data_IF_267509055561
#
_entry.id   IF_267509055561
#
_cell.length_a   1.000
_cell.length_b   1.000
_cell.length_c   1.000
_cell.angle_alpha   90.00
_cell.angle_beta   90.00
_cell.angle_gamma   90.00
#
_symmetry.space_group_name_H-M   'P 1'
#
loop_
_entity.id
_entity.type
_entity.pdbx_description
1 polymer ?
#
# COMPACT_ATOMS: atom_id res chain seq x y z
N UNK A 1 10.25 15.99 12.25
CA UNK A 1 10.36 16.18 11.58
C UNK A 1 9.58 15.52 10.14
N UNK A 2 9.02 16.58 9.15
CA UNK A 2 8.20 15.73 8.22
C UNK A 2 8.70 14.63 7.15
N UNK A 3 7.37 13.52 7.19
CA UNK A 3 7.73 12.52 6.72
C UNK A 3 7.81 12.54 4.73
N UNK A 4 7.32 14.05 4.71
CA UNK A 4 7.35 14.60 3.15
C UNK A 4 8.57 14.73 3.10
N UNK A 5 9.76 15.36 3.99
CA UNK A 5 10.77 15.38 3.35
C UNK A 5 12.03 14.60 2.99
N UNK A 6 12.89 15.30 2.17
CA UNK A 6 14.00 14.31 1.99
C UNK A 6 14.61 14.39 3.06
N UNK A 7 15.57 12.95 3.59
CA UNK A 7 16.38 12.67 4.20
C UNK A 7 17.75 12.85 4.37
N UNK A 8 18.13 12.73 2.71
CA UNK A 8 19.42 13.13 1.87
C UNK A 8 19.38 14.18 1.07
N UNK A 9 20.60 14.39 0.46
CA UNK A 9 20.78 15.94 -0.64
C UNK A 9 19.85 14.91 -2.05
N UNK A 10 18.98 15.78 -2.54
CA UNK A 10 18.44 14.94 -3.70
C UNK A 10 18.96 14.25 -4.60
N UNK A 11 20.25 15.26 -4.80
CA UNK A 11 21.17 14.59 -6.07
C UNK A 11 22.04 13.12 -5.40
N UNK A 12 21.71 12.58 -4.52
CA UNK A 12 22.34 11.52 -4.22
C UNK A 12 21.33 10.44 -4.36
N UNK A 13 20.09 10.77 -4.30
CA UNK A 13 18.71 9.82 -4.21
C UNK A 13 18.64 9.05 -5.69
N UNK A 14 18.44 8.02 -5.74
CA UNK A 14 18.17 7.49 -7.00
C UNK A 14 17.01 7.83 -7.84
N UNK A 15 16.37 7.82 -9.00
CA UNK A 15 15.18 8.15 -9.74
C UNK A 15 14.38 6.87 -8.88
N UNK A 16 14.69 5.96 -8.89
CA UNK A 16 13.46 5.01 -8.21
C UNK A 16 13.23 5.37 -6.53
N UNK A 17 13.46 5.85 -5.40
CA UNK A 17 13.93 6.54 -4.55
C UNK A 17 12.73 7.30 -4.98
N UNK A 18 13.44 8.31 -5.50
CA UNK A 18 12.21 9.68 -5.43
C UNK A 18 11.07 9.62 -5.97
N UNK A 19 10.95 8.35 -6.89
CA UNK A 19 9.71 8.26 -7.68
C UNK A 19 8.90 7.60 -6.38
N UNK A 20 9.02 6.50 -5.80
CA UNK A 20 8.77 6.16 -4.68
C UNK A 20 8.47 7.03 -3.37
N UNK A 21 9.12 8.02 -3.48
CA UNK A 21 8.68 8.91 -2.25
C UNK A 21 7.56 9.65 -2.88
N UNK A 22 7.41 9.92 -3.93
CA UNK A 22 6.26 10.90 -4.54
C UNK A 22 5.02 9.87 -3.98
N UNK A 23 5.22 8.58 -4.38
CA UNK A 23 4.06 7.61 -4.26
C UNK A 23 3.43 7.66 -2.93
N UNK A 24 4.64 7.24 -2.38
CA UNK A 24 4.07 7.22 -0.81
C UNK A 24 3.61 8.00 0.19
N UNK A 25 4.68 9.77 -0.28
CA UNK A 25 3.72 10.64 0.67
C UNK A 25 2.51 10.58 -0.25
N UNK A 26 1.89 10.78 -1.23
CA UNK A 26 0.37 10.65 -1.76
C UNK A 26 -0.10 9.64 -1.47
N UNK A 27 0.16 8.68 -1.13
CA UNK A 27 -0.45 7.33 -0.21
C UNK A 27 -1.01 7.66 0.87
N UNK A 28 0.43 8.53 2.21
CA UNK A 28 0.21 8.91 3.23
C UNK A 28 -1.01 10.24 2.76
N UNK A 29 -1.40 10.78 2.26
CA UNK A 29 -2.54 11.75 2.19
C UNK A 29 -3.73 11.10 1.74
N UNK A 30 -3.67 10.20 0.85
CA UNK A 30 -4.90 9.90 0.72
C UNK A 30 -5.21 9.22 2.10
N UNK A 31 -4.51 8.43 3.10
CA UNK A 31 -4.95 7.98 4.20
C UNK A 31 -5.04 8.97 5.27
N UNK A 32 -4.15 9.89 5.40
CA UNK A 32 -4.82 11.11 6.22
C UNK A 32 -6.50 11.39 6.15
N UNK A 33 -6.67 11.77 4.86
CA UNK A 33 -8.18 12.02 4.28
C UNK A 33 -9.18 11.15 4.38
N UNK A 34 -8.83 9.62 4.29
CA UNK A 34 -9.80 8.75 4.72
C UNK A 34 -9.96 8.68 6.12
N UNK A 35 -9.10 8.93 7.07
CA UNK A 35 -9.36 9.15 8.32
C UNK A 35 -10.28 10.35 9.00
N UNK A 36 -9.82 11.56 8.26
CA UNK A 36 -10.27 12.99 8.65
C UNK A 36 -11.84 12.61 8.13
N UNK A 37 -11.86 12.39 7.14
CA UNK A 37 -13.41 12.10 6.64
C UNK A 37 -14.34 11.21 7.61
N UNK A 38 -13.63 10.42 7.68
CA UNK A 38 -14.67 9.23 8.66
C UNK A 38 -14.89 9.92 9.49
N UNK A 39 -14.02 10.55 10.59
CA UNK A 39 -14.37 11.60 11.75
C UNK A 39 -15.26 12.35 11.47
N UNK A 40 -15.09 13.15 10.26
CA UNK A 40 -16.15 14.05 10.41
C UNK A 40 -17.45 13.27 10.19
N UNK A 41 -17.78 12.50 9.24
CA UNK A 41 -18.95 11.79 9.36
C UNK A 41 -19.48 11.36 10.10
N UNK A 42 -18.70 10.59 10.89
CA UNK A 42 -19.16 10.31 12.26
C UNK A 42 -19.80 11.29 13.06
N UNK A 43 -18.99 12.06 13.02
CA UNK A 43 -19.60 14.19 14.37
C UNK A 43 -20.49 14.45 13.15
N UNK A 44 -20.72 14.63 12.41
CA UNK A 44 -21.96 15.06 11.11
C UNK A 44 -23.34 15.28 11.94
N UNK A 45 -23.83 16.11 11.92
CA UNK A 45 -25.20 16.15 12.41
C UNK A 45 -26.13 16.28 11.36
N UNK A 46 -25.89 16.96 10.37
CA UNK A 46 -26.41 17.30 8.58
C UNK A 46 -26.19 15.71 8.28
N UNK A 47 -27.60 15.17 7.52
CA UNK A 47 -27.60 13.90 6.83
C UNK A 47 -27.28 14.33 5.69
N UNK A 48 -27.06 15.82 5.35
CA UNK A 48 -26.49 15.74 3.41
C UNK A 48 -24.92 15.84 3.82
N UNK A 49 -24.83 16.69 4.77
CA UNK A 49 -22.93 16.76 4.88
C UNK A 49 -22.62 15.42 5.08
N UNK A 50 -23.26 14.73 6.49
CA UNK A 50 -22.71 13.60 6.26
C UNK A 50 -22.28 12.94 5.17
N UNK A 51 -23.46 12.22 4.41
CA UNK A 51 -23.52 11.38 3.07
C UNK A 51 -22.49 12.00 1.86
N UNK A 52 -22.41 13.49 2.15
CA UNK A 52 -20.82 14.30 1.29
C UNK A 52 -19.65 13.44 1.40
N UNK A 53 -19.50 14.22 2.99
CA UNK A 53 -18.24 13.04 3.76
C UNK A 53 -18.00 11.73 3.48
N UNK A 54 -19.20 10.75 3.60
CA UNK A 54 -18.60 9.84 3.17
C UNK A 54 -18.31 9.26 1.72
N UNK A 55 -19.62 9.97 1.11
CA UNK A 55 -18.38 9.91 -0.45
C UNK A 55 -16.67 10.24 -0.65
N UNK A 56 -16.72 11.42 0.05
CA UNK A 56 -14.93 11.89 -0.15
C UNK A 56 -14.66 10.95 0.06
N UNK A 57 -14.81 10.46 1.54
CA UNK A 57 -14.05 9.56 2.24
C UNK A 57 -13.72 7.99 0.89
N UNK A 58 -15.12 7.99 0.35
CA UNK A 58 -14.81 6.17 -0.42
C UNK A 58 -14.31 6.77 -1.77
N UNK A 59 -13.53 8.23 -1.61
CA UNK A 59 -13.25 8.37 -3.41
C UNK A 59 -11.42 8.65 -3.01
N UNK A 60 -11.43 9.02 -1.46
CA UNK A 60 -10.23 9.27 -1.49
C UNK A 60 -9.42 6.95 -1.19
N UNK A 61 -10.59 6.64 -0.22
CA UNK A 61 -10.21 4.94 -0.98
C UNK A 61 -9.32 4.40 -1.98
N UNK A 62 -10.73 4.81 -3.42
CA UNK A 62 -9.77 4.58 -4.30
C UNK A 62 -8.59 5.02 -5.33
N UNK A 63 -8.60 6.42 -4.14
CA UNK A 63 -7.37 7.12 -4.43
C UNK A 63 -5.51 6.56 -4.13
N UNK A 64 -5.89 5.52 -2.75
CA UNK A 64 -5.13 5.27 -2.24
C UNK A 64 -4.75 3.97 -2.88
N UNK A 65 -6.20 3.40 -3.18
CA UNK A 65 -5.91 2.05 -3.83
C UNK A 65 -5.15 2.09 -5.32
N UNK A 66 -5.48 3.43 -6.10
CA UNK A 66 -4.93 2.83 -7.36
C UNK A 66 -2.93 3.45 -6.65
N UNK A 67 -3.10 3.96 -5.94
CA UNK A 67 -1.15 4.71 -5.48
C UNK A 67 -0.68 3.27 -4.83
N UNK A 68 -1.49 2.71 -4.37
CA UNK A 68 -0.65 1.04 -3.80
C UNK A 68 -0.37 -0.01 -4.91
N UNK A 69 -1.31 0.05 -5.86
CA UNK A 69 -1.07 -0.75 -6.86
C UNK A 69 0.10 -0.06 -7.67
N UNK A 70 0.11 1.20 -8.13
CA UNK A 70 1.44 1.88 -8.87
C UNK A 70 2.81 1.20 -8.52
N UNK A 71 2.67 1.64 -6.92
CA UNK A 71 3.88 1.56 -5.76
C UNK A 71 4.05 -0.31 -6.14
N UNK A 72 3.13 -1.08 -6.21
CA UNK A 72 3.28 -3.19 -6.92
C UNK A 72 3.67 -2.96 -7.58
N UNK A 73 3.64 -2.27 -8.48
CA UNK A 73 4.32 -2.47 -10.06
C UNK A 73 5.73 -2.15 -9.86
N UNK A 74 5.65 -0.84 -9.21
CA UNK A 74 6.97 -0.41 -9.03
C UNK A 74 8.20 -0.89 -8.53
N UNK A 75 7.86 -1.18 -6.99
CA UNK A 75 8.46 -1.68 -5.80
C UNK A 75 8.34 -3.29 -5.71
N UNK A 76 9.79 -4.07 -6.29
CA UNK A 76 9.77 -5.31 -6.32
C UNK A 76 9.36 -6.08 -4.70
N UNK A 77 10.45 -5.56 -4.06
CA UNK A 77 10.12 -6.18 -2.40
C UNK A 77 8.44 -5.59 -1.54
N UNK A 78 8.44 -4.73 -2.16
CA UNK A 78 6.91 -4.23 -1.32
C UNK A 78 5.51 -5.01 -2.53
N UNK A 79 6.16 -5.32 -3.63
CA UNK A 79 5.11 -6.48 -4.28
C UNK A 79 5.22 -7.79 -3.86
N UNK A 80 6.31 -8.45 -3.16
CA UNK A 80 6.49 -9.45 -2.71
C UNK A 80 5.26 -9.83 -1.31
N UNK A 81 5.87 -8.55 -0.53
CA UNK A 81 5.17 -8.54 0.48
C UNK A 81 3.45 -8.12 0.62
N UNK A 82 2.92 -7.81 -0.47
CA UNK A 82 1.46 -7.11 -0.61
C UNK A 82 1.00 -8.78 -1.36
N UNK A 83 1.69 -9.42 -2.32
CA UNK A 83 1.45 -10.79 -2.42
C UNK A 83 1.55 -11.84 -1.25
N UNK A 84 2.49 -11.71 -0.36
CA UNK A 84 1.67 -12.52 0.36
C UNK A 84 0.75 -12.35 0.98
N UNK A 85 0.11 -11.36 1.41
CA UNK A 85 -0.62 -10.95 2.71
C UNK A 85 -2.41 -10.49 2.16
N UNK A 86 -2.13 -10.35 0.68
CA UNK A 86 -3.08 -9.32 0.44
C UNK A 86 -4.20 -10.77 -0.15
N UNK A 87 -5.51 -10.36 -0.10
CA UNK A 87 -6.42 -11.28 -0.69
C UNK A 87 -6.82 -12.58 0.16
N UNK A 88 -5.71 -12.99 1.80
CA UNK A 88 -5.79 -14.24 2.14
C UNK A 88 -6.79 -13.63 3.23
N UNK A 89 -7.48 -15.20 4.20
CA UNK A 89 -8.05 -15.24 4.60
C UNK A 89 -7.53 -15.99 6.10
N UNK A 90 -5.87 -16.26 6.03
CA UNK A 90 -5.76 -16.85 7.46
C UNK A 90 -5.32 -15.66 8.32
N UNK A 91 -5.02 -16.39 9.55
CA UNK A 91 -4.47 -15.06 10.36
C UNK A 91 -3.08 -14.53 10.02
N UNK A 92 -3.29 -12.93 10.27
CA UNK A 92 -1.97 -12.56 10.05
C UNK A 92 -0.87 -13.17 10.40
N UNK A 93 -0.68 -13.43 11.54
CA UNK A 93 0.19 -13.53 11.99
C UNK A 93 1.15 -15.32 11.63
N UNK A 94 0.01 -16.06 11.68
CA UNK A 94 -0.02 -17.02 10.93
C UNK A 94 0.92 -17.23 9.52
N UNK A 95 0.27 -16.55 8.75
CA UNK A 95 0.91 -16.18 7.22
C UNK A 95 2.12 -16.11 7.65
N UNK A 96 3.18 -15.03 8.27
CA UNK A 96 4.26 -14.17 8.18
C UNK A 96 4.79 -15.77 8.85
N UNK A 97 4.66 -16.67 10.04
CA UNK A 97 5.16 -17.67 10.37
C UNK A 97 5.49 -18.48 8.98
N UNK A 98 4.71 -18.65 8.09
CA UNK A 98 4.58 -19.84 7.34
C UNK A 98 5.67 -19.12 6.77
N UNK A 99 5.65 -18.15 6.12
CA UNK A 99 6.54 -17.25 5.05
C UNK A 99 8.06 -17.00 5.40
N UNK A 100 8.13 -16.61 6.64
CA UNK A 100 9.05 -16.65 7.11
C UNK A 100 10.36 -18.71 7.52
N UNK A 101 9.46 -19.41 8.19
CA UNK A 101 10.01 -20.91 7.84
C UNK A 101 10.09 -21.13 6.82
N UNK A 102 9.50 -20.64 5.83
CA UNK A 102 9.63 -20.89 4.16
C UNK A 102 11.04 -20.51 3.90
N UNK A 103 10.78 -19.53 3.94
CA UNK A 103 12.12 -18.40 3.68
C UNK A 103 13.50 -19.16 4.21
N UNK A 104 13.02 -19.48 5.68
CA UNK A 104 14.58 -19.93 6.32
C UNK A 104 14.97 -21.21 6.07
N UNK A 105 14.04 -22.19 5.45
CA UNK A 105 13.96 -23.57 5.30
C UNK A 105 14.76 -23.69 3.63
N UNK A 106 13.77 -23.04 2.60
CA UNK A 106 14.16 -22.57 1.23
C UNK A 106 15.16 -21.75 0.84
N UNK A 107 16.25 -21.26 1.68
CA UNK A 107 17.05 -20.48 1.51
C UNK A 107 17.05 -19.44 1.01
N UNK A 108 16.17 -18.52 0.61
CA UNK A 108 16.23 -17.49 0.15
C UNK A 108 14.73 -17.31 -0.69
N UNK A 109 15.03 -15.63 -0.36
CA UNK A 109 13.98 -14.72 -0.58
C UNK A 109 13.74 -14.90 -1.97
N UNK A 110 14.49 -15.08 -2.77
CA UNK A 110 14.52 -14.99 -3.93
C UNK A 110 13.54 -15.73 -4.31
N UNK A 111 12.85 -16.33 -3.81
CA UNK A 111 12.10 -17.49 -3.95
C UNK A 111 10.95 -16.59 -4.06
N UNK A 112 10.95 -15.58 -3.89
CA UNK A 112 9.64 -15.24 -3.76
C UNK A 112 9.45 -15.05 -5.65
N UNK A 113 9.14 -16.19 -6.23
CA UNK A 113 9.29 -15.76 -7.65
C UNK A 113 7.93 -15.51 -7.55
N UNK A 114 7.67 -15.77 -7.38
CA UNK A 114 6.19 -16.06 -7.74
C UNK A 114 5.93 -14.11 -7.80
N UNK A 115 6.18 -13.78 -7.79
CA UNK A 115 5.76 -12.83 -7.21
C UNK A 115 6.24 -12.45 -8.78
N UNK A 116 6.61 -12.81 -9.28
CA UNK A 116 7.47 -11.96 -9.90
C UNK A 116 6.10 -11.86 -10.43
N UNK A 117 6.04 -11.24 -10.32
CA UNK A 117 5.24 -10.25 -10.69
C UNK A 117 4.49 -10.66 -12.27
N UNK A 118 4.58 -10.52 -12.03
CA UNK A 118 4.43 -10.32 -13.17
C UNK A 118 3.75 -11.19 -13.62
N UNK A 119 3.43 -12.25 -13.24
CA UNK A 119 2.84 -12.62 -13.81
C UNK A 119 1.74 -12.51 -13.51
N UNK A 120 1.35 -12.16 -12.99
CA UNK A 120 0.06 -11.68 -12.58
C UNK A 120 -0.48 -11.70 -13.35
N UNK A 121 -0.09 -11.51 -13.98
CA UNK A 121 -1.35 -12.01 -14.42
C UNK A 121 -2.09 -11.86 -14.67
N UNK A 122 -1.73 -11.78 -14.61
CA UNK A 122 -3.15 -12.24 -14.32
C UNK A 122 -3.65 -12.07 -14.01
N UNK A 123 -3.60 -13.02 -13.78
CA UNK A 123 -4.31 -13.04 -13.51
C UNK A 123 -5.28 -12.59 -12.50
N UNK A 124 -4.71 -12.58 -11.76
CA UNK A 124 -5.32 -12.38 -11.50
C UNK A 124 -6.27 -11.77 -10.94
N UNK A 125 -6.10 -11.62 -11.20
CA UNK A 125 -6.86 -11.28 -10.54
C UNK A 125 -7.00 -11.04 -10.28
N UNK A 126 -6.94 -10.06 -10.26
CA UNK A 126 -7.75 -9.61 -10.55
C UNK A 126 -8.36 -9.14 -9.88
#
# INVERSE_FOLDING_TARGET
MSSESLHAPRERLSSHALKLHHALVSLMEELDAIDWYRQRADDAEDEQLKGLLLHNMREEMEHASMLLEWIRRTDADFAGHLQTYLFTDKPILDIEKAAEGKDGAGGGPAKRPGFTIGRLDGERRS
#
